data_IF_090492691953
#
_entry.id   IF_090492691953
#
_cell.length_a   1.000
_cell.length_b   1.000
_cell.length_c   1.000
_cell.angle_alpha   90.00
_cell.angle_beta   90.00
_cell.angle_gamma   90.00
#
_symmetry.space_group_name_H-M   'P 1'
#
loop_
_entity.id
_entity.type
_entity.pdbx_description
1 polymer ?
#
# COMPACT_ATOMS: atom_id res chain seq x y z
N UNK A 1 27.00 -1.54 -1.58
CA UNK A 1 27.67 -0.77 -0.82
C UNK A 1 27.57 -1.66 0.39
N UNK A 2 27.54 -2.13 1.83
CA UNK A 2 27.24 -1.91 2.73
C UNK A 2 25.99 -1.63 3.45
N UNK A 3 24.88 -1.94 4.42
CA UNK A 3 23.86 -0.80 5.35
C UNK A 3 24.82 -0.53 6.19
N UNK A 4 24.60 0.55 6.46
CA UNK A 4 24.97 1.46 7.33
C UNK A 4 24.03 1.66 8.82
N UNK A 5 24.67 2.12 10.16
CA UNK A 5 24.14 2.23 11.17
C UNK A 5 23.15 3.39 11.15
N UNK A 6 21.99 3.48 11.17
CA UNK A 6 20.58 4.21 11.45
C UNK A 6 20.37 4.70 12.51
N UNK A 7 19.87 4.08 13.51
CA UNK A 7 19.14 3.86 14.30
C UNK A 7 19.73 3.25 15.52
N UNK A 8 19.97 4.25 16.89
CA UNK A 8 21.04 3.82 17.89
C UNK A 8 19.73 3.46 18.99
N UNK A 9 19.86 2.41 19.83
CA UNK A 9 18.96 1.98 21.09
C UNK A 9 19.86 2.10 21.81
N UNK A 10 19.71 2.93 23.01
CA UNK A 10 20.40 3.40 24.48
C UNK A 10 19.42 3.23 25.77
N UNK A 11 19.92 1.94 26.54
CA UNK A 11 20.25 1.73 27.61
C UNK A 11 20.77 1.74 28.97
N UNK A 12 20.52 3.21 29.96
CA UNK A 12 21.09 3.42 31.07
C UNK A 12 22.63 3.80 30.84
N UNK A 13 22.45 4.85 29.71
CA UNK A 13 24.19 5.00 28.74
C UNK A 13 24.66 4.15 28.33
N UNK A 14 24.34 3.05 27.93
CA UNK A 14 24.85 1.95 27.13
C UNK A 14 23.91 1.70 25.67
N UNK A 15 25.13 1.59 24.62
CA UNK A 15 24.42 1.10 23.42
C UNK A 15 24.26 -0.10 23.59
N UNK A 16 22.65 -0.15 23.77
CA UNK A 16 22.22 -1.80 23.86
C UNK A 16 21.88 -2.38 22.10
N UNK A 17 21.76 -1.54 21.17
CA UNK A 17 21.40 -2.21 19.77
C UNK A 17 21.68 -0.95 18.76
N UNK A 18 22.09 -1.64 17.57
CA UNK A 18 22.21 -0.54 16.36
C UNK A 18 21.23 -1.17 15.35
N UNK A 19 20.25 -0.52 14.64
CA UNK A 19 19.97 -1.14 13.27
C UNK A 19 20.53 -0.39 12.22
N UNK A 20 20.75 -1.42 11.23
CA UNK A 20 21.53 -1.11 10.31
C UNK A 20 20.46 -1.02 8.58
N UNK A 21 20.79 0.08 7.68
CA UNK A 21 19.51 0.12 6.92
C UNK A 21 20.75 1.15 5.23
N UNK A 22 19.49 1.25 4.54
CA UNK A 22 19.94 1.83 3.30
C UNK A 22 18.88 3.26 3.23
N UNK A 23 19.30 3.88 2.92
CA UNK A 23 18.44 5.58 2.51
C UNK A 23 18.87 6.37 1.50
N UNK A 24 17.88 6.85 0.70
CA UNK A 24 18.17 7.91 -0.31
C UNK A 24 17.10 9.00 -0.35
N UNK A 25 17.49 10.11 -0.41
CA UNK A 25 16.50 11.57 -0.72
C UNK A 25 17.09 12.04 -1.83
N UNK A 26 15.82 11.81 -2.58
CA UNK A 26 15.83 12.89 -3.90
C UNK A 26 14.74 14.24 -3.71
N UNK A 27 15.48 15.04 -4.62
CA UNK A 27 14.80 16.36 -5.15
C UNK A 27 13.48 16.05 -6.10
N UNK A 28 12.41 17.45 -6.42
CA UNK A 28 11.75 17.13 -7.32
C UNK A 28 12.31 16.98 -8.36
N UNK A 29 12.68 16.34 -9.19
CA UNK A 29 13.34 15.96 -10.50
C UNK A 29 13.48 14.47 -10.17
N UNK A 30 13.48 13.93 -9.03
CA UNK A 30 13.89 12.50 -8.93
C UNK A 30 15.04 11.96 -8.60
N UNK A 31 16.59 13.17 -9.20
CA UNK A 31 17.52 13.17 -8.62
C UNK A 31 18.34 12.93 -7.55
N UNK A 32 19.30 11.92 -6.86
CA UNK A 32 19.79 11.83 -5.73
C UNK A 32 20.70 13.52 -5.05
N UNK A 33 19.82 13.48 -4.22
CA UNK A 33 20.37 14.66 -3.05
C UNK A 33 21.72 14.17 -2.29
N UNK A 34 21.22 12.85 -1.69
CA UNK A 34 22.12 12.40 -0.90
C UNK A 34 21.47 10.75 -0.54
N UNK A 35 22.75 10.40 0.51
CA UNK A 35 21.78 8.40 -0.17
C UNK A 35 22.91 7.82 0.93
N UNK A 36 22.75 7.04 2.04
CA UNK A 36 23.30 6.05 2.79
C UNK A 36 23.60 4.68 3.18
N UNK A 37 24.39 3.84 3.05
CA UNK A 37 24.40 2.91 2.73
C UNK A 37 24.35 2.16 1.33
N UNK A 38 23.52 1.83 0.41
CA UNK A 38 23.65 1.38 -0.62
C UNK A 38 22.39 1.40 -1.54
N UNK A 39 22.16 2.84 -2.75
CA UNK A 39 20.83 3.30 -2.98
C UNK A 39 20.42 2.22 -4.09
N UNK A 40 21.05 1.30 -4.91
CA UNK A 40 20.81 0.56 -5.48
C UNK A 40 20.32 -1.36 -4.80
N UNK A 41 19.81 -0.76 -3.41
CA UNK A 41 19.50 -2.46 -3.39
C UNK A 41 18.20 -2.46 -3.75
N UNK A 42 18.19 -3.55 -3.77
CA UNK A 42 16.79 -4.17 -4.15
C UNK A 42 15.93 -4.53 -2.58
N UNK A 43 14.64 -3.49 -2.61
CA UNK A 43 13.68 -4.29 -1.59
C UNK A 43 12.42 -4.65 -2.41
N UNK A 44 11.03 -5.01 -1.66
CA UNK A 44 10.01 -4.66 -1.37
C UNK A 44 9.33 -3.75 -0.61
N UNK A 45 9.20 -2.78 -0.98
CA UNK A 45 8.64 -1.62 -0.70
C UNK A 45 7.18 -1.63 0.69
N UNK A 46 7.06 -2.98 0.04
CA UNK A 46 5.10 -3.64 0.68
C UNK A 46 4.36 -2.49 0.53
N UNK A 47 3.65 -1.88 2.02
CA UNK A 47 2.61 -0.99 2.19
C UNK A 47 3.34 0.87 1.54
N UNK A 48 4.30 1.04 1.93
CA UNK A 48 4.97 2.15 1.31
C UNK A 48 4.54 2.62 -0.04
N UNK A 49 4.81 1.82 -1.27
CA UNK A 49 4.42 2.06 -2.26
C UNK A 49 2.58 2.42 -2.81
N UNK A 50 1.64 2.23 -1.95
CA UNK A 50 0.48 2.54 -1.94
C UNK A 50 0.13 3.53 -2.61
N UNK A 51 0.66 4.60 -2.65
CA UNK A 51 0.42 6.18 -3.23
C UNK A 51 0.74 5.62 -5.33
N UNK A 52 1.81 4.71 -5.40
CA UNK A 52 2.06 3.98 -6.52
C UNK A 52 0.87 2.95 -7.53
N UNK A 53 0.47 2.02 -6.48
CA UNK A 53 -0.53 0.79 -6.64
C UNK A 53 -2.00 2.22 -6.81
N UNK A 54 -1.75 2.98 -6.54
CA UNK A 54 -3.33 3.85 -6.40
C UNK A 54 -2.84 4.77 -8.26
N UNK A 55 -2.23 5.24 -8.72
CA UNK A 55 -1.85 5.96 -9.77
C UNK A 55 -2.96 5.26 -10.79
N UNK A 56 -3.24 3.70 -10.98
CA UNK A 56 -4.00 3.49 -12.42
C UNK A 56 -5.68 3.81 -11.76
N UNK A 57 -5.87 4.11 -10.33
CA UNK A 57 -6.92 4.61 -9.81
C UNK A 57 -7.64 5.59 -10.46
N UNK A 58 -6.33 6.73 -10.62
CA UNK A 58 -7.16 8.06 -11.04
C UNK A 58 -6.60 8.28 -12.32
N UNK A 59 -5.56 7.26 -12.86
CA UNK A 59 -5.14 7.68 -14.59
C UNK A 59 -5.96 7.28 -15.33
N UNK A 60 -6.55 6.14 -14.66
CA UNK A 60 -7.94 5.59 -15.86
C UNK A 60 -8.90 6.13 -15.70
N UNK A 61 -9.05 7.28 -15.00
CA UNK A 61 -10.47 8.07 -14.52
C UNK A 61 -11.94 7.42 -13.91
N UNK A 62 -11.32 5.95 -13.53
CA UNK A 62 -12.02 5.23 -12.89
C UNK A 62 -12.36 5.90 -11.26
N UNK A 63 -11.56 6.73 -10.81
CA UNK A 63 -11.95 7.42 -9.29
C UNK A 63 -12.93 8.75 -9.99
N UNK A 64 -12.50 9.64 -10.82
CA UNK A 64 -14.01 10.71 -11.55
C UNK A 64 -15.07 10.03 -11.82
N UNK A 65 -15.23 8.56 -12.37
CA UNK A 65 -16.13 7.84 -12.54
C UNK A 65 -16.87 7.71 -12.16
N UNK A 66 -16.63 7.06 -10.55
CA UNK A 66 -17.19 6.86 -9.73
C UNK A 66 -17.51 8.29 -8.38
N UNK A 67 -17.05 9.13 -8.43
CA UNK A 67 -17.32 10.06 -7.73
C UNK A 67 -16.46 10.74 -6.82
N UNK A 68 -15.37 9.64 -6.77
CA UNK A 68 -14.06 9.25 -5.53
C UNK A 68 -13.96 10.66 -4.76
N UNK A 69 -14.38 10.81 -3.49
CA UNK A 69 -13.65 12.01 -3.01
C UNK A 69 -12.07 12.24 -2.50
N UNK A 70 -11.24 13.02 -2.00
CA UNK A 70 -10.24 13.10 -1.67
C UNK A 70 -9.96 11.89 -0.36
N UNK A 71 -10.85 11.95 0.47
CA UNK A 71 -10.75 11.13 1.42
C UNK A 71 -10.74 9.58 0.75
N UNK A 72 -11.23 8.99 -0.06
CA UNK A 72 -11.22 7.64 -0.95
C UNK A 72 -9.98 7.50 -1.44
N UNK A 73 -9.18 8.80 -2.45
CA UNK A 73 -8.07 8.71 -2.27
C UNK A 73 -6.75 8.25 -1.52
N UNK A 74 -7.19 9.10 -0.13
CA UNK A 74 -6.49 9.23 0.82
C UNK A 74 -6.89 7.32 1.52
N UNK A 75 -7.42 7.29 1.58
CA UNK A 75 -7.91 5.45 1.83
C UNK A 75 -7.45 4.50 1.06
N UNK A 76 -7.44 4.94 -0.04
CA UNK A 76 -6.10 4.00 -1.25
C UNK A 76 -4.85 3.80 -1.17
N UNK A 77 -4.62 5.05 -0.60
CA UNK A 77 -3.15 5.21 -0.48
C UNK A 77 -3.35 4.95 1.00
N UNK A 78 -3.32 4.93 2.11
CA UNK A 78 -2.94 4.31 3.27
C UNK A 78 -2.94 3.10 3.85
N UNK A 79 -2.27 2.97 5.05
CA UNK A 79 -2.36 1.38 5.78
C UNK A 79 -2.64 2.16 7.16
N UNK A 80 -4.33 1.83 6.99
CA UNK A 80 -5.25 2.99 7.79
C UNK A 80 -5.28 1.97 9.28
N UNK A 81 -5.60 2.53 10.32
CA UNK A 81 -5.88 1.61 11.68
C UNK A 81 -6.56 0.78 12.12
N UNK A 82 -7.30 0.57 11.01
CA UNK A 82 -9.00 -0.27 10.86
C UNK A 82 -10.04 0.35 11.91
N UNK A 83 -9.53 1.63 11.88
CA UNK A 83 -10.85 2.68 12.94
C UNK A 83 -12.07 2.39 12.04
N UNK A 84 -13.34 2.49 13.28
CA UNK A 84 -14.60 2.58 12.83
C UNK A 84 -14.64 3.62 11.72
N UNK A 85 -14.36 4.69 11.07
CA UNK A 85 -14.42 5.45 10.49
C UNK A 85 -13.76 4.84 9.47
N UNK A 86 -12.72 3.89 9.39
CA UNK A 86 -11.91 3.37 7.66
C UNK A 86 -12.95 2.45 7.33
N UNK A 87 -13.46 1.62 8.28
CA UNK A 87 -14.52 0.21 8.24
C UNK A 87 -15.75 0.74 7.74
N UNK A 88 -16.36 1.54 8.33
CA UNK A 88 -17.22 2.13 7.98
C UNK A 88 -17.94 2.88 6.02
N UNK A 89 -16.15 3.68 6.14
CA UNK A 89 -15.80 4.08 4.82
C UNK A 89 -15.60 2.87 3.87
N UNK A 90 -14.74 1.79 3.67
CA UNK A 90 -14.52 0.67 3.17
C UNK A 90 -15.53 0.09 2.49
N UNK A 91 -16.69 -0.13 3.70
CA UNK A 91 -18.05 -0.74 3.77
C UNK A 91 -18.87 0.05 2.87
N UNK A 92 -19.37 1.05 2.86
CA UNK A 92 -19.95 2.24 1.83
C UNK A 92 -19.29 2.02 0.58
N UNK A 93 -18.28 2.19 0.34
CA UNK A 93 -17.81 2.13 -1.14
C UNK A 93 -17.86 0.84 -1.63
N UNK A 94 -17.60 -0.21 -1.00
CA UNK A 94 -18.20 -1.42 -1.80
C UNK A 94 -19.35 -1.82 -2.21
N UNK A 95 -20.20 -1.20 -1.18
CA UNK A 95 -21.79 -1.06 -1.51
C UNK A 95 -22.07 -0.64 -2.78
N UNK A 96 -21.54 0.77 -2.60
CA UNK A 96 -21.50 1.69 -3.98
C UNK A 96 -21.20 0.93 -4.90
N UNK A 97 -20.62 0.03 -4.80
CA UNK A 97 -20.12 -0.79 -6.28
C UNK A 97 -20.85 -1.93 -6.10
N UNK A 98 -21.56 -2.14 -5.86
CA UNK A 98 -22.54 -3.38 -5.41
C UNK A 98 -21.55 -4.44 -5.45
N UNK A 99 -20.70 -4.40 -4.51
CA UNK A 99 -19.74 -5.45 -3.87
C UNK A 99 -20.28 -5.66 -2.63
N UNK A 100 -19.55 -6.86 -1.87
CA UNK A 100 -19.18 -7.13 -0.16
C UNK A 100 -17.89 -7.38 -0.01
N UNK A 101 -17.79 -7.39 1.70
CA UNK A 101 -16.92 -8.30 2.62
C UNK A 101 -15.72 -8.73 1.83
N UNK A 102 -16.23 -10.16 1.17
CA UNK A 102 -15.60 -11.13 0.09
C UNK A 102 -14.72 -10.82 -0.47
N UNK A 103 -15.08 -9.38 -1.46
CA UNK A 103 -14.41 -9.13 -2.87
C UNK A 103 -12.94 -8.62 -2.17
N UNK A 104 -12.77 -7.94 -1.24
CA UNK A 104 -12.07 -7.49 -1.18
C UNK A 104 -10.84 -8.33 -0.82
N UNK A 105 -10.60 -9.66 -0.56
CA UNK A 105 -9.08 -10.37 -1.06
C UNK A 105 -8.09 -10.39 -0.01
N UNK A 106 -8.49 -9.44 1.10
CA UNK A 106 -7.10 -8.85 1.96
C UNK A 106 -7.13 -9.42 3.10
N UNK A 107 -7.80 -10.53 3.69
CA UNK A 107 -7.67 -11.64 4.76
C UNK A 107 -8.01 -10.27 5.75
N UNK A 108 -8.07 -10.58 7.26
CA UNK A 108 -8.59 -9.99 8.42
C UNK A 108 -7.35 -10.07 9.16
N UNK A 109 -7.21 -9.08 10.30
CA UNK A 109 -6.71 -9.08 10.96
C UNK A 109 -7.59 -7.78 12.19
N UNK A 110 -6.71 -7.90 13.44
CA UNK A 110 -7.68 -7.02 14.34
C UNK A 110 -7.10 -5.68 14.19
N UNK A 111 -8.23 -5.06 14.35
CA UNK A 111 -7.86 -3.48 13.82
C UNK A 111 -6.74 -2.64 14.94
N UNK A 112 -5.58 -2.37 14.70
CA UNK A 112 -4.52 -1.57 15.41
C UNK A 112 -5.74 0.07 16.21
N UNK A 113 -6.78 0.05 15.61
CA UNK A 113 -7.09 1.56 16.20
C UNK A 113 -7.67 0.69 17.68
N UNK A 114 -7.36 1.20 18.94
CA UNK A 114 -7.61 0.38 20.11
C UNK A 114 -9.12 0.76 20.56
N UNK A 115 -10.03 1.56 20.02
CA UNK A 115 -11.40 1.73 20.53
C UNK A 115 -11.95 0.66 19.37
N UNK A 116 -11.78 0.59 18.28
CA UNK A 116 -12.77 -0.27 17.52
C UNK A 116 -12.34 -1.71 18.01
N UNK A 117 -11.03 -2.40 18.20
CA UNK A 117 -10.43 -3.56 19.04
C UNK A 117 -11.47 -3.60 20.27
N UNK A 118 -11.66 -2.86 20.64
CA UNK A 118 -11.82 -3.06 22.42
C UNK A 118 -13.34 -3.10 22.20
N UNK A 119 -14.12 -2.59 21.34
CA UNK A 119 -15.34 -2.58 20.89
C UNK A 119 -16.48 -3.80 20.18
N UNK A 120 -14.86 -4.31 19.45
CA UNK A 120 -15.44 -6.13 18.66
C UNK A 120 -15.30 -6.45 19.82
N UNK A 121 -13.96 -7.24 20.30
CA UNK A 121 -14.07 -7.78 21.69
C UNK A 121 -15.58 -7.78 22.89
N UNK A 122 -15.93 -6.52 23.05
CA UNK A 122 -17.33 -6.46 23.79
C UNK A 122 -18.57 -6.45 23.40
N UNK A 123 -18.38 -6.75 21.94
CA UNK A 123 -19.85 -7.36 21.41
C UNK A 123 -19.66 -8.22 20.93
N UNK A 124 -18.45 -9.23 21.09
CA UNK A 124 -18.51 -10.56 20.85
C UNK A 124 -18.45 -10.76 19.24
N UNK A 125 -17.72 -9.83 18.60
CA UNK A 125 -17.50 -9.95 17.11
C UNK A 125 -16.20 -9.99 16.35
N UNK A 126 -16.06 -10.93 15.70
CA UNK A 126 -14.33 -11.08 14.89
C UNK A 126 -14.41 -9.91 13.86
N UNK A 127 -13.08 -9.45 13.83
CA UNK A 127 -12.59 -8.36 13.17
C UNK A 127 -12.55 -9.16 11.71
N UNK A 128 -13.18 -8.75 10.84
CA UNK A 128 -13.53 -8.78 9.38
C UNK A 128 -12.74 -8.07 8.07
N UNK A 129 -12.27 -8.49 6.50
CA UNK A 129 -11.57 -7.60 5.68
C UNK A 129 -12.00 -6.40 6.10
N UNK A 130 -12.89 -5.55 5.98
CA UNK A 130 -12.97 -4.19 6.46
C UNK A 130 -11.91 -3.51 7.43
N UNK A 131 -11.69 -4.38 8.39
CA UNK A 131 -10.83 -4.40 9.36
C UNK A 131 -9.06 -3.91 8.99
N UNK A 132 -9.11 -4.92 8.09
CA UNK A 132 -7.25 -4.95 7.41
C UNK A 132 -6.93 -3.30 6.99
N UNK A 133 -5.92 -3.71 7.31
CA UNK A 133 -5.01 -2.04 6.71
C UNK A 133 -5.07 -1.64 5.32
N UNK A 134 -5.30 -2.64 4.24
CA UNK A 134 -5.31 -2.28 3.02
C UNK A 134 -6.66 -2.31 2.38
N UNK A 135 -7.76 -2.72 3.44
CA UNK A 135 -9.28 -2.69 2.52
C UNK A 135 -9.56 -1.62 1.80
N UNK A 136 -9.28 -0.37 2.31
CA UNK A 136 -9.09 1.03 1.62
C UNK A 136 -8.07 0.92 -0.11
N UNK A 137 -7.34 0.36 -0.21
CA UNK A 137 -6.55 0.23 -1.37
C UNK A 137 -7.34 -1.31 -2.26
N UNK A 138 -7.97 -2.10 -1.34
CA UNK A 138 -8.44 -2.95 -2.24
C UNK A 138 -9.63 -2.33 -2.80
N UNK A 139 -10.53 -1.54 -1.95
CA UNK A 139 -11.87 -0.60 -2.43
C UNK A 139 -10.79 -0.21 -3.80
N UNK A 140 -10.03 0.71 -3.78
CA UNK A 140 -9.34 1.15 -4.72
C UNK A 140 -9.38 0.16 -6.48
N UNK A 141 -8.75 -0.80 -5.89
CA UNK A 141 -8.26 -1.76 -6.89
C UNK A 141 -9.80 -2.36 -7.46
N UNK A 142 -10.55 -2.61 -6.43
CA UNK A 142 -11.82 -3.21 -7.46
C UNK A 142 -13.02 -1.98 -7.92
N UNK A 143 -12.46 -0.52 -7.72
CA UNK A 143 -13.10 0.68 -8.32
C UNK A 143 -12.63 0.41 -9.94
N UNK A 144 -11.16 0.56 -10.03
CA UNK A 144 -10.23 0.21 -11.29
C UNK A 144 -10.97 -1.17 -11.95
N UNK A 145 -10.61 -2.31 -11.45
CA UNK A 145 -11.29 -3.38 -12.31
C UNK A 145 -12.53 -3.32 -12.83
N UNK A 146 -13.88 -2.59 -12.01
CA UNK A 146 -14.61 -2.21 -12.57
C UNK A 146 -14.96 -1.38 -13.21
N UNK A 147 -14.21 -0.09 -13.27
CA UNK A 147 -14.07 0.79 -14.58
C UNK A 147 -13.77 0.22 -15.83
N UNK A 148 -12.54 -1.21 -15.78
CA UNK A 148 -11.88 -1.16 -16.82
C UNK A 148 -12.59 -2.77 -17.44
N UNK A 149 -13.76 -3.02 -16.72
CA UNK A 149 -14.55 -4.19 -16.88
C UNK A 149 -14.03 -5.57 -16.78
N UNK A 150 -13.02 -5.93 -16.09
CA UNK A 150 -12.30 -6.87 -15.84
C UNK A 150 -12.25 -7.33 -14.76
N UNK A 151 -12.10 -9.18 -14.71
CA UNK A 151 -12.49 -10.18 -13.93
C UNK A 151 -12.62 -9.87 -12.35
N UNK A 152 -12.94 -10.91 -11.43
CA UNK A 152 -12.72 -10.64 -10.41
C UNK A 152 -11.40 -11.24 -9.08
N UNK A 153 -10.65 -11.79 -10.42
CA UNK A 153 -9.10 -12.44 -10.20
C UNK A 153 -8.29 -11.46 -10.01
N UNK A 154 -8.85 -9.77 -9.74
CA UNK A 154 -7.52 -8.74 -9.54
C UNK A 154 -6.27 -8.96 -8.52
N UNK A 155 -5.94 -9.90 -7.80
CA UNK A 155 -4.95 -10.55 -7.42
C UNK A 155 -3.82 -10.87 -7.98
N UNK A 156 -4.41 -11.65 -8.79
CA UNK A 156 -3.66 -12.66 -9.60
C UNK A 156 -2.52 -11.32 -10.57
N UNK A 157 -1.70 -11.75 -10.75
CA UNK A 157 -0.37 -11.09 -11.50
C UNK A 157 -0.32 -10.81 -12.99
N UNK A 158 -1.26 -11.37 -13.62
CA UNK A 158 -1.32 -11.60 -15.17
C UNK A 158 -2.89 -10.74 -15.11
N UNK A 159 -3.51 -10.53 -13.92
CA UNK A 159 -4.94 -9.61 -14.04
C UNK A 159 -4.37 -8.29 -14.71
N UNK A 160 -5.29 -7.27 -15.47
CA UNK A 160 -5.09 -6.60 -16.18
C UNK A 160 -4.96 -4.82 -14.98
N UNK A 161 -5.54 -4.80 -13.97
CA UNK A 161 -4.97 -4.27 -12.73
C UNK A 161 -3.48 -4.21 -12.87
N UNK A 162 -3.28 -5.59 -12.52
CA UNK A 162 -1.80 -5.69 -11.55
C UNK A 162 -0.48 -5.15 -12.64
N UNK A 163 -1.04 -5.25 -14.28
CA UNK A 163 -0.05 -5.15 -15.09
C UNK A 163 -0.43 -3.31 -15.02
N UNK A 164 -1.59 -3.24 -15.18
CA UNK A 164 -1.37 -1.59 -15.26
C UNK A 164 -0.81 -0.96 -13.26
N UNK A 165 -0.67 -1.65 -12.58
CA UNK A 165 -0.10 -1.39 -11.31
C UNK A 165 1.54 -0.95 -11.54
N UNK A 166 1.94 -2.67 -12.22
CA UNK A 166 3.62 -2.90 -12.66
C UNK A 166 3.52 -1.44 -13.47
N UNK A 167 3.14 -1.55 -14.76
CA UNK A 167 3.40 -0.36 -15.60
C UNK A 167 3.89 1.13 -15.05
N UNK A 168 2.68 1.61 -14.34
CA UNK A 168 2.88 2.89 -13.18
C UNK A 168 4.26 2.95 -12.51
N UNK A 169 3.94 1.75 -11.94
CA UNK A 169 5.18 1.75 -10.89
C UNK A 169 6.73 1.30 -11.85
N UNK A 170 6.80 0.84 -12.48
CA UNK A 170 8.14 0.85 -13.74
C UNK A 170 8.21 2.26 -14.24
N UNK A 171 7.21 3.27 -14.71
CA UNK A 171 7.42 4.41 -15.77
C UNK A 171 7.92 5.08 -14.22
N UNK A 172 7.25 5.63 -12.81
CA UNK A 172 7.80 6.46 -11.83
C UNK A 172 8.93 6.46 -11.66
N UNK A 173 9.20 5.21 -11.27
CA UNK A 173 10.35 4.60 -10.60
C UNK A 173 11.66 4.88 -11.77
N UNK A 174 11.50 4.93 -12.82
CA UNK A 174 12.29 4.86 -14.09
C UNK A 174 13.02 3.20 -14.18
N UNK A 175 12.50 2.42 -13.47
CA UNK A 175 13.24 0.91 -13.95
C UNK A 175 12.62 -0.08 -14.16
N UNK A 176 12.77 -1.01 -14.63
CA UNK A 176 12.65 -2.23 -14.55
C UNK A 176 12.19 -3.01 -13.48
N UNK A 177 11.12 -3.65 -12.77
CA UNK A 177 10.71 -4.53 -11.62
C UNK A 177 11.92 -5.60 -11.68
N UNK A 178 12.48 -5.78 -10.45
CA UNK A 178 13.14 -6.86 -10.50
C UNK A 178 12.69 -8.51 -10.08
N UNK A 179 11.62 -8.10 -9.85
CA UNK A 179 10.45 -9.14 -9.69
C UNK A 179 9.43 -8.78 -8.61
N UNK A 180 8.51 -9.98 -8.32
CA UNK A 180 7.59 -9.33 -7.47
C UNK A 180 7.45 -10.53 -6.24
N UNK A 181 6.56 -10.06 -5.08
CA UNK A 181 6.19 -11.12 -3.96
C UNK A 181 4.88 -10.61 -3.58
N UNK A 182 4.11 -11.94 -3.19
CA UNK A 182 2.74 -11.84 -2.40
C UNK A 182 3.11 -11.26 -1.53
N UNK A 183 2.35 -10.26 -1.33
CA UNK A 183 2.26 -9.35 0.55
C UNK A 183 1.28 -9.99 0.97
N UNK A 184 1.26 -9.46 2.58
CA UNK A 184 0.43 -9.95 3.22
C UNK A 184 -1.33 -9.51 3.15
N UNK A 185 -1.55 -8.86 2.17
CA UNK A 185 -2.56 -8.60 1.98
C UNK A 185 -3.12 -9.28 0.47
N UNK A 186 -2.69 -10.41 -0.15
CA UNK A 186 -2.81 -10.80 -1.33
C UNK A 186 -2.48 -10.19 -2.15
N UNK A 187 -2.18 -8.80 -2.24
CA UNK A 187 -1.89 -8.28 -3.53
C UNK A 187 -0.44 -8.51 -3.92
N UNK A 188 0.06 -8.59 -5.41
CA UNK A 188 1.51 -8.26 -5.99
C UNK A 188 2.45 -7.26 -5.41
N UNK A 189 3.56 -7.31 -4.45
CA UNK A 189 4.36 -6.06 -4.54
C UNK A 189 5.47 -6.66 -5.48
N UNK A 190 5.84 -5.08 -6.22
CA UNK A 190 7.17 -5.28 -7.01
C UNK A 190 8.15 -4.88 -6.78
N UNK A 191 9.60 -5.52 -6.99
CA UNK A 191 10.22 -5.07 -6.53
C UNK A 191 11.20 -4.28 -7.02
N UNK A 192 11.86 -3.21 -6.19
CA UNK A 192 12.39 -2.16 -6.66
C UNK A 192 13.58 -1.70 -6.34
N UNK A 193 14.99 -0.73 -6.55
CA UNK A 193 15.72 -0.35 -5.72
C UNK A 193 15.49 1.03 -4.81
N UNK A 194 16.06 0.72 -3.75
CA UNK A 194 16.02 2.28 -3.17
C UNK A 194 15.42 3.42 -3.56
N UNK A 195 16.54 3.76 -4.77
CA UNK A 195 16.60 4.95 -5.71
C UNK A 195 15.05 5.04 -6.27
N UNK A 196 15.00 3.86 -6.84
CA UNK A 196 13.58 3.88 -7.86
C UNK A 196 12.79 4.08 -6.78
N UNK A 197 12.48 3.91 -5.21
CA UNK A 197 11.45 3.97 -4.84
C UNK A 197 11.61 5.39 -4.09
N UNK A 198 12.57 5.99 -3.77
CA UNK A 198 12.53 7.17 -3.47
C UNK A 198 12.36 8.21 -5.17
N UNK A 199 12.99 8.06 -6.08
CA UNK A 199 12.26 8.68 -7.59
C UNK A 199 10.74 8.91 -7.87
N UNK A 200 10.04 7.62 -7.52
CA UNK A 200 8.66 7.46 -7.64
C UNK A 200 7.62 8.59 -6.67
N UNK A 201 8.35 8.80 -5.72
CA UNK A 201 7.72 9.85 -4.40
C UNK A 201 8.24 10.97 -4.68
N UNK A 202 8.61 11.54 -5.85
CA UNK A 202 9.07 13.18 -5.99
C UNK A 202 8.08 13.62 -6.47
#
# INVERSE_FOLDING_TARGET
MAAVEMVELWRGGLLESTHRGHAVICDDTGAVVESWGDPGRVIFPRSSCKMLQALPLLESGAADAHGLSDAHIALSCASHQGAALHVNMAGRWLADLGLGEPDLRCGSHEPYDRDERDRLILAHEAPCQLHNNCSGKHSGFLTTVKHLKAGPEYVELDHPLQKAIKAATEEVTDEASAGFGIDGCSAPNFAMSVTGLARGMA
#
